data_IF_266346216540
#
_entry.id   IF_266346216540
#
_cell.length_a   1.000
_cell.length_b   1.000
_cell.length_c   1.000
_cell.angle_alpha   90.00
_cell.angle_beta   90.00
_cell.angle_gamma   90.00
#
_symmetry.space_group_name_H-M   'P 1'
#
loop_
_entity.id
_entity.type
_entity.pdbx_description
1 polymer ?
#
# COMPACT_ATOMS: atom_id res chain seq x y z
N UNK A 1 14.03 13.79 -11.16
CA UNK A 1 12.88 13.38 -9.66
C UNK A 1 13.55 11.90 -9.81
N UNK A 2 14.07 11.28 -8.37
CA UNK A 2 14.04 9.60 -8.75
C UNK A 2 12.47 9.10 -7.73
N UNK A 3 12.70 7.80 -8.44
CA UNK A 3 11.41 7.17 -7.99
C UNK A 3 12.24 5.93 -7.40
N UNK A 4 11.68 6.02 -6.18
CA UNK A 4 11.85 5.05 -4.92
C UNK A 4 11.24 3.43 -5.41
N UNK A 5 11.80 2.46 -5.03
CA UNK A 5 11.19 1.02 -5.08
C UNK A 5 11.54 0.08 -4.13
N UNK A 6 10.70 -0.34 -3.86
CA UNK A 6 11.27 -1.57 -3.32
C UNK A 6 10.61 -2.98 -3.75
N UNK A 7 11.35 -3.95 -4.26
CA UNK A 7 11.47 -5.44 -5.03
C UNK A 7 11.65 -6.44 -3.94
N UNK A 8 9.90 -7.27 -4.68
CA UNK A 8 10.46 -8.58 -3.55
C UNK A 8 10.26 -9.82 -4.32
N UNK A 9 11.03 -10.96 -3.81
CA UNK A 9 11.56 -10.95 -2.74
C UNK A 9 12.88 -10.56 -2.58
N UNK A 10 13.20 -9.61 -1.27
CA UNK A 10 14.74 -8.58 -1.11
C UNK A 10 16.01 -9.33 -1.88
N UNK A 11 16.60 -8.43 -2.41
CA UNK A 11 17.46 -8.95 -3.37
C UNK A 11 17.63 -9.36 -5.37
N UNK A 12 16.01 -9.44 -5.31
CA UNK A 12 15.55 -9.26 -6.66
C UNK A 12 15.70 -8.27 -7.47
N UNK A 13 16.48 -8.32 -8.96
CA UNK A 13 16.93 -7.37 -9.46
C UNK A 13 15.83 -6.53 -10.22
N UNK A 14 14.76 -7.42 -11.09
CA UNK A 14 14.09 -6.75 -12.43
C UNK A 14 12.93 -7.62 -11.83
N UNK A 15 11.75 -6.76 -12.98
CA UNK A 15 10.25 -7.22 -12.54
C UNK A 15 9.96 -8.63 -13.38
N UNK A 16 11.11 -9.47 -14.00
CA UNK A 16 10.77 -10.26 -14.73
C UNK A 16 11.27 -11.38 -13.48
N UNK A 17 12.14 -10.90 -12.90
CA UNK A 17 12.32 -12.27 -11.79
C UNK A 17 11.97 -11.75 -10.58
N UNK A 18 11.22 -10.90 -9.98
CA UNK A 18 10.26 -10.21 -8.73
C UNK A 18 9.02 -11.06 -8.55
N UNK A 19 8.60 -10.83 -7.63
CA UNK A 19 7.15 -11.66 -7.30
C UNK A 19 6.67 -10.27 -7.20
N UNK A 20 6.95 -9.25 -6.69
CA UNK A 20 6.10 -8.12 -6.28
C UNK A 20 7.13 -6.56 -6.66
N UNK A 21 6.51 -5.30 -6.78
CA UNK A 21 7.21 -4.81 -7.17
C UNK A 21 6.05 -3.41 -6.37
N UNK A 22 6.86 -2.39 -5.25
CA UNK A 22 6.39 -1.34 -5.01
C UNK A 22 6.47 -0.23 -5.01
N UNK A 23 6.19 0.89 -5.48
CA UNK A 23 7.21 2.11 -5.93
C UNK A 23 6.18 3.49 -6.04
N UNK A 24 7.40 4.35 -5.97
CA UNK A 24 6.71 5.81 -5.31
C UNK A 24 7.44 7.00 -6.19
N UNK A 25 6.62 8.38 -6.56
CA UNK A 25 7.63 9.03 -6.55
C UNK A 25 6.90 10.34 -6.24
N UNK A 26 7.48 11.16 -5.54
CA UNK A 26 6.88 12.65 -4.46
C UNK A 26 6.78 13.59 -5.97
N UNK A 27 5.43 14.08 -5.84
CA UNK A 27 5.19 14.87 -6.82
C UNK A 27 4.83 16.30 -6.40
N UNK A 28 5.57 16.56 -5.55
CA UNK A 28 5.25 18.27 -4.68
C UNK A 28 4.05 18.13 -3.74
N UNK A 29 2.91 17.92 -4.00
CA UNK A 29 1.84 17.73 -2.76
C UNK A 29 0.76 16.21 -3.30
N UNK A 30 1.29 15.35 -4.05
CA UNK A 30 0.61 13.99 -3.94
C UNK A 30 2.33 12.91 -3.65
N UNK A 31 2.16 11.78 -3.20
CA UNK A 31 3.22 10.70 -3.94
C UNK A 31 1.88 9.54 -5.00
N UNK A 32 2.65 9.89 -5.60
CA UNK A 32 2.19 8.27 -7.00
C UNK A 32 2.74 7.39 -6.57
N UNK A 33 1.96 6.31 -6.16
CA UNK A 33 2.62 5.02 -5.74
C UNK A 33 2.20 4.16 -6.60
N UNK A 34 2.45 2.90 -7.19
CA UNK A 34 1.87 1.90 -7.70
C UNK A 34 2.85 0.33 -7.28
N UNK A 35 1.97 -0.56 -7.43
CA UNK A 35 2.09 -2.06 -6.87
C UNK A 35 1.88 -2.69 -7.88
N UNK A 36 2.73 -3.72 -8.65
CA UNK A 36 2.90 -4.94 -9.13
C UNK A 36 3.33 -6.33 -8.15
N UNK A 37 2.20 -7.16 -8.55
CA UNK A 37 2.33 -8.27 -8.09
C UNK A 37 2.30 -9.71 -9.07
N UNK A 38 2.83 -10.55 -9.18
CA UNK A 38 2.68 -12.19 -9.73
C UNK A 38 1.84 -12.90 -9.24
N UNK A 39 0.38 -12.03 -9.37
CA UNK A 39 -0.66 -12.85 -8.34
C UNK A 39 -1.92 -13.00 -9.57
N UNK A 40 -3.03 -13.80 -9.17
CA UNK A 40 -4.22 -13.87 -10.60
C UNK A 40 -5.25 -14.09 -9.60
N UNK A 41 -6.47 -13.41 -10.32
CA UNK A 41 -7.82 -13.36 -9.74
C UNK A 41 -7.94 -14.63 -9.52
N UNK A 42 -8.49 -15.17 -8.49
CA UNK A 42 -9.09 -16.51 -8.60
C UNK A 42 -10.13 -16.50 -7.54
N UNK A 43 -11.53 -17.29 -7.96
CA UNK A 43 -12.20 -17.47 -6.93
C UNK A 43 -13.16 -16.15 -6.44
N UNK A 44 -13.30 -15.80 -5.99
CA UNK A 44 -14.07 -14.53 -5.37
C UNK A 44 -12.93 -13.24 -5.63
N UNK A 45 -11.82 -13.29 -6.09
CA UNK A 45 -11.26 -11.94 -6.14
C UNK A 45 -10.17 -12.00 -4.62
N UNK A 46 -8.89 -11.06 -5.21
CA UNK A 46 -7.84 -11.15 -4.35
C UNK A 46 -7.92 -9.31 -3.67
N UNK A 47 -6.83 -9.58 -2.92
CA UNK A 47 -6.29 -7.58 -2.43
C UNK A 47 -5.23 -8.39 -2.18
N UNK A 48 -4.33 -6.55 -2.52
CA UNK A 48 -2.71 -6.77 -2.46
C UNK A 48 -2.15 -5.37 -1.49
N UNK A 49 -1.79 -5.07 -0.58
CA UNK A 49 -1.81 -4.34 0.50
C UNK A 49 -0.23 -3.75 0.90
N UNK A 50 0.03 -2.64 0.75
CA UNK A 50 1.66 -2.50 1.15
C UNK A 50 1.06 -1.67 2.35
N UNK A 51 1.45 -1.99 3.88
CA UNK A 51 1.25 -1.22 4.97
C UNK A 51 2.55 0.02 5.12
N UNK A 52 2.26 1.17 5.73
CA UNK A 52 3.45 2.40 6.47
C UNK A 52 3.77 2.58 7.77
N UNK A 53 4.63 1.47 8.07
CA UNK A 53 4.45 1.02 9.35
C UNK A 53 5.85 2.49 9.90
N UNK A 54 5.39 2.90 11.10
CA UNK A 54 6.48 3.50 12.13
C UNK A 54 7.45 1.78 12.52
N UNK A 55 6.89 0.99 12.77
CA UNK A 55 7.94 0.02 13.42
C UNK A 55 7.95 -1.26 13.21
N UNK A 56 8.27 -2.21 12.95
CA UNK A 56 8.40 -3.64 12.54
C UNK A 56 7.25 -5.01 13.00
N UNK A 57 6.19 -4.32 13.13
CA UNK A 57 4.82 -4.94 13.30
C UNK A 57 3.80 -4.46 12.69
N UNK A 58 3.03 -5.72 11.71
CA UNK A 58 1.67 -5.08 11.41
C UNK A 58 0.69 -4.31 12.31
N UNK A 59 0.87 -3.47 12.82
CA UNK A 59 -0.16 -2.77 14.00
C UNK A 59 -0.77 -1.68 13.58
N UNK A 60 -0.38 -0.75 13.68
CA UNK A 60 -1.01 1.07 13.62
C UNK A 60 0.00 1.54 12.27
N UNK A 61 -1.04 1.58 11.48
CA UNK A 61 -0.33 1.48 10.29
C UNK A 61 -1.32 2.20 9.13
N UNK A 62 -0.80 3.36 8.20
CA UNK A 62 -1.97 3.91 6.75
C UNK A 62 -1.77 2.60 5.92
N UNK A 63 -2.40 2.42 5.19
CA UNK A 63 -2.34 1.12 4.15
C UNK A 63 -3.22 1.80 3.00
N UNK A 64 -1.90 1.24 1.94
CA UNK A 64 -2.33 1.60 0.63
C UNK A 64 -2.70 0.09 0.02
N UNK A 65 -4.00 -0.07 -0.55
CA UNK A 65 -4.21 -1.26 -1.04
C UNK A 65 -5.18 -1.23 -2.26
N UNK A 66 -5.89 -2.56 -2.81
CA UNK A 66 -6.17 -2.50 -4.06
C UNK A 66 -6.65 -3.87 -3.78
N UNK A 67 -8.16 -4.11 -4.46
CA UNK A 67 -9.09 -4.47 -4.45
C UNK A 67 -9.22 -5.53 -5.81
N UNK A 68 -9.65 -6.70 -6.03
CA UNK A 68 -9.48 -7.20 -7.75
C UNK A 68 -10.50 -8.15 -7.18
N UNK A 69 -11.93 -8.01 -7.34
CA UNK A 69 -12.77 -8.88 -6.82
C UNK A 69 -13.40 -9.35 -8.70
N UNK A 70 -13.71 -10.82 -8.40
CA UNK A 70 -13.89 -11.13 -9.61
C UNK A 70 -15.03 -10.87 -10.33
N UNK A 71 -16.21 -10.22 -9.67
CA UNK A 71 -17.36 -9.69 -10.02
C UNK A 71 -17.12 -8.06 -9.80
N UNK A 72 -17.20 -7.86 -10.44
CA UNK A 72 -17.19 -5.87 -10.08
C UNK A 72 -15.89 -4.68 -10.56
N UNK A 73 -15.48 -4.06 -9.97
CA UNK A 73 -14.67 -2.61 -10.32
C UNK A 73 -13.61 -3.02 -9.77
N UNK A 74 -11.96 -3.80 -10.12
CA UNK A 74 -11.02 -3.36 -9.37
C UNK A 74 -11.14 -1.88 -8.90
N UNK A 75 -10.69 -1.78 -7.62
CA UNK A 75 -10.61 -0.53 -6.70
C UNK A 75 -8.98 -0.36 -6.10
N UNK A 76 -8.55 1.11 -5.49
CA UNK A 76 -7.45 0.94 -4.75
C UNK A 76 -8.01 1.84 -3.39
N UNK A 77 -7.81 1.69 -2.39
CA UNK A 77 -8.05 2.35 -1.18
C UNK A 77 -7.36 2.57 -0.19
N UNK A 78 -7.82 3.55 0.66
CA UNK A 78 -6.85 3.75 1.67
C UNK A 78 -7.54 3.14 3.05
N UNK A 79 -6.41 2.58 3.91
CA UNK A 79 -6.62 1.74 4.83
C UNK A 79 -6.24 1.96 6.04
N UNK A 80 -6.38 1.44 7.65
CA UNK A 80 -5.75 1.35 8.54
C UNK A 80 -5.69 0.59 9.12
N UNK A 81 -4.40 -0.43 9.13
CA UNK A 81 -4.58 -1.60 10.52
C UNK A 81 -4.35 -1.23 12.05
N UNK A 82 -5.31 -1.87 12.39
CA UNK A 82 -5.58 -1.96 13.97
C UNK A 82 -4.40 -3.60 14.32
N UNK A 83 -4.00 -3.33 15.58
CA UNK A 83 -3.49 -4.55 15.86
C UNK A 83 -3.95 -6.15 15.24
N UNK A 84 -5.31 -6.18 14.97
CA UNK A 84 -5.68 -8.06 14.65
C UNK A 84 -6.81 -7.54 13.72
N UNK A 85 -6.59 -6.07 13.07
CA UNK A 85 -7.97 -5.93 11.98
C UNK A 85 -7.50 -4.58 11.29
N UNK A 86 -8.05 -4.86 9.71
CA UNK A 86 -8.07 -3.46 9.06
C UNK A 86 -9.06 -2.72 8.91
N UNK A 87 -8.98 -1.34 9.03
CA UNK A 87 -10.70 -0.59 8.73
C UNK A 87 -10.63 0.36 7.67
N UNK A 88 -10.91 0.08 6.69
CA UNK A 88 -11.26 0.21 5.25
C UNK A 88 -11.39 2.05 5.56
N UNK A 89 -10.88 3.38 5.10
CA UNK A 89 -10.98 4.54 5.35
C UNK A 89 -12.02 5.21 4.40
N UNK A 90 -13.37 5.35 3.96
CA UNK A 90 -13.52 5.41 2.32
C UNK A 90 -13.89 7.33 2.56
N UNK A 91 -13.85 7.66 3.42
CA UNK A 91 -13.76 9.21 3.28
C UNK A 91 -12.42 9.77 3.02
N UNK A 92 -10.77 9.47 3.34
CA UNK A 92 -10.05 9.37 3.03
C UNK A 92 -9.51 8.79 1.81
N UNK A 93 -10.05 7.32 1.04
CA UNK A 93 -10.00 6.83 0.12
C UNK A 93 -10.56 7.97 -0.97
N UNK A 94 -11.68 8.32 -1.11
CA UNK A 94 -12.55 9.77 -1.93
C UNK A 94 -12.02 10.74 -1.95
N UNK A 95 -11.16 11.33 -0.77
CA UNK A 95 -10.62 12.68 -0.94
C UNK A 95 -9.35 12.82 -0.94
N UNK A 96 -8.52 11.57 -1.19
CA UNK A 96 -7.39 11.88 -0.88
C UNK A 96 -6.16 11.41 -1.99
N UNK A 97 -7.23 10.00 -2.59
CA UNK A 97 -6.73 9.33 -3.77
C UNK A 97 -7.38 10.30 -5.11
N UNK A 98 -6.37 9.92 -6.23
CA UNK A 98 -6.56 10.43 -7.61
C UNK A 98 -6.37 9.77 -8.77
N UNK A 99 -6.34 9.77 -9.84
CA UNK A 99 -5.99 8.91 -10.94
C UNK A 99 -6.16 7.53 -10.50
N UNK A 100 -6.83 7.07 -9.95
CA UNK A 100 -6.42 5.46 -9.26
C UNK A 100 -6.87 4.76 -10.41
N UNK A 101 -6.32 3.51 -10.27
CA UNK A 101 -6.00 2.85 -11.31
C UNK A 101 -5.55 1.35 -10.59
N UNK A 102 -6.58 -0.15 -11.15
CA UNK A 102 -6.38 -1.25 -10.69
C UNK A 102 -6.95 -2.44 -12.07
N UNK A 103 -5.64 -3.02 -12.47
CA UNK A 103 -6.38 -4.24 -13.28
C UNK A 103 -5.43 -5.74 -13.19
N UNK A 104 -6.14 -6.56 -13.65
CA UNK A 104 -5.51 -7.76 -14.01
C UNK A 104 -4.63 -8.00 -14.86
N UNK A 105 -3.33 -8.47 -15.63
CA UNK A 105 -3.10 -8.51 -16.97
C UNK A 105 -1.99 -9.60 -17.20
N UNK A 106 -1.96 -10.55 -17.90
CA UNK A 106 -0.89 -11.54 -18.30
C UNK A 106 -0.61 -12.25 -16.98
N UNK A 107 -1.25 -12.43 -16.11
CA UNK A 107 -0.97 -13.29 -14.65
C UNK A 107 -0.39 -12.19 -13.44
N UNK A 108 -0.79 -10.99 -13.63
CA UNK A 108 -0.15 -9.86 -12.89
C UNK A 108 -1.53 -9.27 -12.57
N UNK A 109 -1.06 -8.36 -11.04
CA UNK A 109 -2.31 -7.33 -10.71
C UNK A 109 -1.61 -6.39 -10.64
N UNK A 110 -1.58 -4.87 -11.23
CA UNK A 110 -1.18 -3.75 -10.86
C UNK A 110 -2.37 -3.18 -10.62
N UNK A 111 -1.95 -1.98 -9.75
CA UNK A 111 -2.38 -1.02 -9.34
C UNK A 111 -1.54 0.34 -8.46
N UNK A 112 -2.13 1.26 -9.04
CA UNK A 112 -1.65 2.51 -8.16
C UNK A 112 -2.35 3.92 -8.13
N UNK A 113 -2.19 5.09 -7.80
CA UNK A 113 -2.73 6.12 -7.74
C UNK A 113 -2.01 7.45 -7.03
N UNK A 114 -2.20 8.65 -7.45
CA UNK A 114 -1.77 9.74 -6.71
C UNK A 114 -2.52 10.07 -5.37
N UNK A 115 -1.48 9.53 -4.29
CA UNK A 115 -1.84 9.81 -3.19
C UNK A 115 -1.65 11.80 -2.12
N UNK A 116 -2.49 12.36 -2.42
CA UNK A 116 -2.61 13.11 -1.87
C UNK A 116 -1.49 13.37 -0.34
N UNK A 117 -1.05 14.24 0.20
CA UNK A 117 -0.26 14.15 1.36
C UNK A 117 -0.79 15.14 2.44
N UNK A 118 -1.29 16.02 2.00
CA UNK A 118 -2.33 16.91 2.90
C UNK A 118 -4.07 15.87 3.33
N UNK A 119 -3.94 15.58 4.29
CA UNK A 119 -4.84 15.08 5.10
C UNK A 119 -5.45 15.88 6.03
N UNK A 120 -5.37 17.31 6.23
CA UNK A 120 -5.87 18.35 7.00
C UNK A 120 -7.46 18.28 6.86
N UNK A 121 -8.01 18.47 5.64
CA UNK A 121 -9.27 17.97 5.12
C UNK A 121 -10.20 17.19 5.55
N UNK A 122 -9.67 16.18 6.34
CA UNK A 122 -9.91 14.93 6.77
C UNK A 122 -11.14 14.60 7.89
N UNK A 123 -12.31 14.44 7.99
CA UNK A 123 -13.02 14.48 9.53
C UNK A 123 -12.03 13.52 10.55
N UNK A 124 -12.23 14.40 11.79
CA UNK A 124 -11.14 13.52 12.98
C UNK A 124 -11.00 12.08 12.98
N UNK A 125 -12.28 11.32 12.78
CA UNK A 125 -12.50 9.98 12.80
C UNK A 125 -11.08 9.50 11.86
N UNK A 126 -11.37 9.24 10.59
CA UNK A 126 -10.47 9.22 10.07
C UNK A 126 -8.93 9.77 9.77
N UNK A 127 -8.72 11.15 9.92
CA UNK A 127 -7.78 11.87 10.36
C UNK A 127 -6.80 11.41 10.80
N UNK A 128 -6.98 10.88 12.10
CA UNK A 128 -6.50 9.74 13.50
C UNK A 128 -5.67 9.08 12.81
N UNK A 129 -6.42 8.50 12.00
CA UNK A 129 -5.99 7.03 11.52
C UNK A 129 -5.16 7.05 9.83
N UNK A 130 -4.87 8.32 9.56
CA UNK A 130 -3.96 8.86 9.04
C UNK A 130 -2.06 9.11 9.25
N UNK A 131 -1.24 8.28 8.77
CA UNK A 131 0.17 9.11 9.34
C UNK A 131 0.42 10.49 8.40
N UNK A 132 1.41 10.90 8.70
CA UNK A 132 2.15 11.56 7.93
C UNK A 132 3.16 11.06 7.41
N UNK A 133 3.06 10.69 5.81
CA UNK A 133 4.17 9.46 5.56
C UNK A 133 5.42 10.72 5.29
N UNK A 134 4.73 12.14 5.08
CA UNK A 134 6.38 12.36 4.21
C UNK A 134 7.22 13.45 5.25
N UNK A 135 6.72 12.89 6.61
CA UNK A 135 7.97 13.29 7.46
C UNK A 135 9.16 12.49 7.92
N UNK A 136 8.34 11.24 7.96
CA UNK A 136 9.24 10.44 9.04
C UNK A 136 9.98 8.90 7.84
N UNK A 137 10.54 8.28 8.89
CA UNK A 137 11.16 6.86 8.29
C UNK A 137 10.29 5.59 8.29
N UNK A 138 9.89 4.77 7.53
CA UNK A 138 8.77 3.20 7.73
C UNK A 138 9.32 2.12 7.21
N UNK A 139 8.93 1.26 7.88
CA UNK A 139 8.78 0.23 7.45
C UNK A 139 7.65 -0.17 6.65
N UNK A 140 8.16 -1.14 5.27
CA UNK A 140 7.26 -0.93 4.49
C UNK A 140 6.43 -2.63 4.34
N UNK A 141 5.72 -2.77 4.25
CA UNK A 141 4.82 -4.13 4.77
C UNK A 141 3.88 -4.72 3.54
N UNK A 142 4.13 -5.82 2.67
CA UNK A 142 3.30 -6.20 1.97
C UNK A 142 2.55 -7.48 2.21
N UNK A 143 1.18 -7.47 1.86
CA UNK A 143 0.58 -8.39 2.39
C UNK A 143 -0.63 -8.30 1.32
N UNK A 144 -1.17 -10.00 0.90
CA UNK A 144 -2.18 -10.07 0.14
C UNK A 144 -2.76 -11.21 0.47
N UNK A 145 -3.99 -11.28 -0.35
CA UNK A 145 -4.91 -12.55 0.24
C UNK A 145 -6.43 -12.58 -0.67
N UNK A 146 -7.01 -13.20 -0.65
CA UNK A 146 -8.41 -13.73 -0.66
C UNK A 146 -9.55 -12.74 -0.43
N UNK A 147 -10.20 -12.19 -1.56
CA UNK A 147 -11.61 -11.60 -1.30
C UNK A 147 -12.45 -12.57 -0.84
N UNK A 148 -13.89 -12.73 -0.10
CA UNK A 148 -14.76 -13.36 0.33
C UNK A 148 -15.83 -13.09 -0.76
N UNK A 149 -17.21 -13.11 -1.46
CA UNK A 149 -18.00 -12.85 -2.21
C UNK A 149 -18.68 -11.87 -1.96
N UNK A 150 -18.65 -11.27 -0.74
CA UNK A 150 -19.03 -9.69 -0.88
C UNK A 150 -18.04 -8.63 -0.85
N UNK A 151 -16.92 -9.19 -1.50
CA UNK A 151 -15.58 -8.26 -2.18
C UNK A 151 -15.19 -7.59 -0.40
N UNK A 152 -15.15 -8.20 0.57
CA UNK A 152 -14.59 -7.94 1.73
C UNK A 152 -13.23 -8.97 1.80
N UNK A 153 -12.16 -8.33 2.60
CA UNK A 153 -10.61 -9.24 3.12
C UNK A 153 -10.99 -10.36 3.98
N UNK A 154 -9.93 -11.38 3.05
CA UNK A 154 -10.13 -12.18 4.27
C UNK A 154 -8.51 -12.08 4.94
N UNK A 155 -8.49 -12.82 5.89
CA UNK A 155 -7.37 -12.09 6.90
C UNK A 155 -6.22 -13.24 5.49
N UNK A 156 -5.12 -12.46 5.40
CA UNK A 156 -4.02 -12.54 5.13
C UNK A 156 -3.51 -14.23 5.86
N UNK A 157 -2.97 -15.29 4.58
CA UNK A 157 -1.89 -15.79 5.51
C UNK A 157 -0.67 -15.63 4.83
N UNK A 158 0.11 -16.16 5.78
CA UNK A 158 1.49 -15.53 6.08
C UNK A 158 2.12 -16.74 4.68
N UNK A 159 1.70 -16.54 3.84
CA UNK A 159 2.38 -17.40 2.34
C UNK A 159 3.46 -17.25 2.08
N UNK A 160 4.75 -18.04 1.95
CA UNK A 160 5.53 -17.82 1.67
C UNK A 160 6.80 -17.71 3.21
N UNK A 161 8.47 -18.15 2.35
CA UNK A 161 9.22 -17.74 3.33
C UNK A 161 9.32 -16.43 3.90
N UNK A 162 8.72 -15.62 4.90
CA UNK A 162 9.04 -14.01 5.20
C UNK A 162 7.81 -13.35 4.90
N UNK A 163 6.24 -13.89 4.66
CA UNK A 163 5.40 -13.10 4.48
C UNK A 163 5.00 -12.68 6.04
N UNK A 164 3.99 -11.73 6.28
CA UNK A 164 4.20 -10.86 5.23
C UNK A 164 5.49 -10.36 5.04
N UNK A 165 5.75 -9.60 3.81
CA UNK A 165 7.29 -9.18 3.48
C UNK A 165 7.33 -8.07 4.02
N UNK A 166 8.52 -7.84 4.94
CA UNK A 166 9.11 -6.20 5.01
C UNK A 166 10.26 -5.84 4.62
N UNK A 167 10.11 -4.83 4.59
CA UNK A 167 11.55 -3.87 4.01
C UNK A 167 12.63 -4.32 5.01
N UNK A 168 13.78 -5.01 4.65
CA UNK A 168 15.22 -4.77 5.24
C UNK A 168 15.77 -3.07 5.76
N UNK A 169 15.64 -2.09 5.12
CA UNK A 169 15.70 -0.77 4.83
C UNK A 169 14.02 -0.11 5.74
N UNK A 170 14.60 0.90 5.95
CA UNK A 170 13.11 2.16 6.50
C UNK A 170 13.20 2.93 5.26
N UNK A 171 12.29 3.17 4.75
CA UNK A 171 12.04 3.90 3.84
C UNK A 171 11.73 5.61 4.24
N UNK A 172 12.06 6.78 3.24
CA UNK A 172 11.22 7.86 3.12
C UNK A 172 10.35 8.32 1.95
N UNK A 173 9.31 8.99 2.26
CA UNK A 173 8.60 9.75 1.25
C UNK A 173 8.86 11.31 0.72
N UNK A 174 9.83 11.20 0.80
CA UNK A 174 10.09 12.57 0.48
C UNK A 174 10.77 13.08 -0.99
N UNK A 175 11.11 14.44 -1.60
CA UNK A 175 11.85 14.73 -2.59
C UNK A 175 13.02 14.74 -2.04
N UNK A 176 13.35 15.82 -0.98
CA UNK A 176 14.65 16.16 0.01
C UNK A 176 14.59 16.26 1.22
N UNK A 177 14.78 14.70 1.58
CA UNK A 177 14.78 14.54 2.74
C UNK A 177 15.52 15.61 3.92
N UNK A 178 15.01 16.34 5.04
CA UNK A 178 15.93 16.74 5.83
C UNK A 178 16.65 15.81 6.67
N UNK A 179 18.09 15.99 6.89
CA UNK A 179 18.72 15.48 7.83
C UNK A 179 18.54 14.39 9.18
N UNK A 180 17.21 15.30 9.67
CA UNK A 180 16.26 14.89 10.78
C UNK A 180 14.88 14.26 10.71
N UNK A 181 14.51 13.64 11.06
CA UNK A 181 12.98 13.38 10.98
C UNK A 181 11.90 14.48 12.35
N UNK A 182 11.26 15.18 10.96
CA UNK A 182 10.50 16.08 12.34
C UNK A 182 9.05 14.96 12.51
N UNK A 183 9.01 14.43 13.79
CA UNK A 183 8.32 14.12 14.54
C UNK A 183 7.15 15.07 14.64
N UNK A 184 5.91 14.96 14.60
CA UNK A 184 5.20 15.69 15.24
C UNK A 184 4.18 15.11 16.52
#
# INVERSE_FOLDING_TARGET
MSRGCWLLPNGCKNSSDCSAAITWKHTGRSLLIEMEAKLKVVDNGLWLAVGISKDDIMGDDTVFECHFPRKGRAAVHLSHNLQLTNLMLPAATATLLRDSYAEERDGRVMCGAELMLDFTVLEPSEKKMMHQISSGEYHLMLAFGDLDAESVKKSHALVGEGAPWRSSERTRFCNHCPPHIVDE
#
